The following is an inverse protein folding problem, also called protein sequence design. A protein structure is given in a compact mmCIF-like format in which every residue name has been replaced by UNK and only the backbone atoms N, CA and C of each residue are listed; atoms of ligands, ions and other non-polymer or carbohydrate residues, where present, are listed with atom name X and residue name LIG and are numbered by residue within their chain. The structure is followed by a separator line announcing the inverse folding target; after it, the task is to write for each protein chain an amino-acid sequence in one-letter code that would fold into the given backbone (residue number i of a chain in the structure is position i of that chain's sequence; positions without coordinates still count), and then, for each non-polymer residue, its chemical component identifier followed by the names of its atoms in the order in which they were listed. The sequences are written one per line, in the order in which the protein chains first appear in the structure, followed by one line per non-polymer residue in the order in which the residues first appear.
data_IF_720990518533
#
_entry.id   IF_720990518533
#
_cell.length_a   1.000
_cell.length_b   1.000
_cell.length_c   1.000
_cell.angle_alpha   90.00
_cell.angle_beta   90.00
_cell.angle_gamma   90.00
#
_symmetry.space_group_name_H-M   'P 1'
#
loop_
_entity.id
_entity.type
_entity.pdbx_description
1 polymer ?
#
# COMPACT_ATOMS: atom_id res chain seq x y z
N UNK A 1 -37.47 36.46 -31.76
CA UNK A 1 -37.20 35.05 -31.12
C UNK A 1 -35.84 34.81 -30.45
N UNK A 2 -36.08 35.12 -29.14
CA UNK A 2 -34.65 35.39 -27.88
C UNK A 2 -33.65 33.75 -27.84
N UNK A 3 -33.34 33.67 -28.91
CA UNK A 3 -32.10 32.48 -28.01
C UNK A 3 -31.49 32.52 -26.61
N UNK A 4 -32.12 32.21 -25.94
CA UNK A 4 -31.49 32.09 -24.72
C UNK A 4 -30.67 31.27 -24.70
N UNK A 5 -29.19 31.12 -25.03
CA UNK A 5 -28.00 30.35 -24.86
C UNK A 5 -28.23 29.77 -23.25
N UNK A 6 -28.24 28.45 -23.21
CA UNK A 6 -27.61 27.79 -21.77
C UNK A 6 -26.84 28.28 -21.23
N UNK A 7 -26.28 28.61 -20.29
CA UNK A 7 -24.77 28.59 -19.55
C UNK A 7 -24.52 27.49 -19.67
N UNK A 8 -23.38 27.35 -20.26
CA UNK A 8 -22.56 26.07 -20.70
C UNK A 8 -22.51 25.24 -18.88
N UNK A 9 -22.54 24.16 -18.92
CA UNK A 9 -22.86 22.87 -18.10
C UNK A 9 -21.26 22.71 -17.80
N UNK A 10 -20.74 22.98 -16.42
CA UNK A 10 -19.16 22.82 -15.81
C UNK A 10 -19.68 21.40 -15.48
N UNK A 11 -18.44 21.11 -16.01
CA UNK A 11 -18.65 18.98 -15.41
C UNK A 11 -17.68 19.68 -14.09
N UNK A 12 -18.13 18.27 -13.18
CA UNK A 12 -17.58 18.81 -12.04
C UNK A 12 -16.04 17.99 -12.07
N UNK A 13 -15.22 18.21 -11.73
CA UNK A 13 -13.68 17.88 -11.67
C UNK A 13 -13.31 16.55 -11.15
N UNK A 14 -14.46 16.08 -9.94
CA UNK A 14 -14.59 14.35 -9.72
C UNK A 14 -14.66 13.62 -10.38
N UNK A 15 -15.63 13.66 -11.52
CA UNK A 15 -16.20 13.36 -12.85
C UNK A 15 -15.07 13.03 -14.07
N UNK A 16 -14.69 14.12 -14.20
CA UNK A 16 -13.71 14.21 -15.16
C UNK A 16 -11.88 13.17 -14.56
N UNK A 17 -11.98 13.19 -12.73
CA UNK A 17 -10.59 12.61 -12.47
C UNK A 17 -11.38 11.08 -12.79
N UNK A 18 -12.78 10.66 -12.38
CA UNK A 18 -13.03 9.38 -12.36
C UNK A 18 -13.30 8.42 -13.59
N UNK A 19 -13.63 9.66 -14.78
CA UNK A 19 -13.23 9.14 -16.01
C UNK A 19 -12.10 8.75 -16.16
N UNK A 20 -11.10 9.52 -16.27
CA UNK A 20 -9.71 9.25 -16.82
C UNK A 20 -9.30 8.04 -16.11
N UNK A 21 -9.33 8.32 -14.53
CA UNK A 21 -8.63 6.89 -14.26
C UNK A 21 -9.14 5.58 -14.25
N UNK A 22 -10.49 5.91 -15.03
CA UNK A 22 -11.01 4.40 -15.24
C UNK A 22 -10.81 3.68 -16.66
N UNK A 23 -10.69 4.92 -17.67
CA UNK A 23 -9.81 5.05 -18.69
C UNK A 23 -8.46 4.58 -18.83
N UNK A 24 -7.70 5.12 -17.59
CA UNK A 24 -6.19 4.49 -17.49
C UNK A 24 -6.54 3.08 -16.95
N UNK A 25 -6.78 2.84 -16.45
CA UNK A 25 -6.95 1.58 -15.86
C UNK A 25 -7.60 0.69 -17.13
N UNK A 26 -8.63 0.59 -17.67
CA UNK A 26 -9.09 -0.30 -19.07
C UNK A 26 -7.85 -0.37 -20.07
N UNK A 27 -6.76 0.85 -20.37
CA UNK A 27 -5.90 1.38 -21.19
C UNK A 27 -4.62 -0.16 -20.63
N UNK A 28 -4.28 0.18 -19.36
CA UNK A 28 -3.35 -0.55 -18.83
C UNK A 28 -3.44 -2.16 -18.41
N UNK A 29 -4.96 -2.62 -18.57
CA UNK A 29 -5.26 -4.18 -18.82
C UNK A 29 -5.11 -4.38 -20.03
N UNK A 30 -5.58 -3.68 -20.66
CA UNK A 30 -5.43 -3.76 -22.44
C UNK A 30 -3.82 -3.49 -23.13
N UNK A 31 -2.89 -3.64 -22.73
CA UNK A 31 -2.01 -2.99 -22.95
C UNK A 31 -0.82 -3.54 -22.22
N UNK A 32 -1.74 -4.14 -20.86
CA UNK A 32 -0.32 -5.19 -20.34
C UNK A 32 -1.33 -6.93 -20.82
N UNK A 33 -1.86 -6.89 -21.62
CA UNK A 33 -2.93 -8.37 -21.67
C UNK A 33 -2.83 -8.79 -20.38
N UNK A 34 -3.23 -8.61 -19.61
CA UNK A 34 -3.82 -8.97 -17.97
C UNK A 34 -2.74 -9.52 -17.49
N UNK A 35 -1.07 -8.98 -17.74
CA UNK A 35 0.04 -9.79 -17.19
C UNK A 35 0.22 -8.59 -16.25
N UNK A 36 -0.35 -8.90 -14.76
CA UNK A 36 0.01 -8.23 -13.48
C UNK A 36 1.48 -8.19 -13.45
N UNK A 37 2.10 -6.93 -13.64
CA UNK A 37 3.31 -6.47 -13.33
C UNK A 37 3.54 -5.87 -11.76
N UNK A 38 3.03 -7.27 -11.19
CA UNK A 38 2.93 -6.43 -9.72
C UNK A 38 4.25 -6.05 -9.16
N UNK A 39 5.27 -5.09 -8.88
CA UNK A 39 6.37 -4.80 -8.26
C UNK A 39 6.64 -5.70 -7.31
N UNK A 40 8.07 -6.31 -7.02
CA UNK A 40 8.66 -7.49 -6.32
C UNK A 40 8.26 -7.18 -5.05
N UNK A 41 8.58 -5.93 -4.59
CA UNK A 41 8.57 -5.51 -3.41
C UNK A 41 7.19 -4.91 -3.23
N UNK A 42 6.65 -5.74 -1.87
CA UNK A 42 5.10 -4.94 -1.00
C UNK A 42 5.22 -3.52 -0.54
N UNK A 43 6.47 -2.83 -0.24
CA UNK A 43 7.08 -1.26 0.69
C UNK A 43 6.34 -0.12 -0.09
N UNK A 44 5.95 -0.06 -1.04
CA UNK A 44 5.02 1.15 -1.60
C UNK A 44 3.93 0.69 -0.67
N UNK A 45 3.05 0.05 -1.08
CA UNK A 45 1.50 -0.38 -0.99
C UNK A 45 1.39 -0.66 0.92
N UNK A 46 3.10 -0.93 1.35
CA UNK A 46 2.49 -0.92 2.80
C UNK A 46 2.64 0.34 3.43
N UNK A 47 3.28 1.17 2.51
CA UNK A 47 3.66 3.04 3.41
C UNK A 47 2.39 3.34 3.16
N UNK A 48 1.82 3.51 1.58
CA UNK A 48 0.39 3.72 1.29
C UNK A 48 -0.69 3.31 2.27
N UNK A 49 -0.69 1.87 2.42
CA UNK A 49 -1.97 1.47 2.89
C UNK A 49 -1.41 1.91 4.71
N UNK A 50 -0.32 2.28 5.39
CA UNK A 50 -0.58 2.66 6.77
C UNK A 50 -0.60 4.40 6.82
N UNK A 51 0.13 5.03 5.89
CA UNK A 51 -0.29 6.12 5.30
C UNK A 51 -1.99 6.68 5.55
N UNK A 52 -2.95 6.06 4.66
CA UNK A 52 -4.13 5.63 4.31
C UNK A 52 -5.29 5.59 6.08
N UNK A 53 -4.76 4.63 6.59
CA UNK A 53 -5.10 4.01 7.67
C UNK A 53 -4.64 4.95 8.83
N UNK A 54 -3.75 5.86 8.86
CA UNK A 54 -3.32 7.10 9.56
C UNK A 54 -4.27 8.20 9.53
N UNK A 55 -4.67 8.36 8.52
CA UNK A 55 -5.28 9.07 8.08
C UNK A 55 -7.12 9.09 8.34
N UNK A 56 -7.14 7.73 7.92
CA UNK A 56 -8.84 7.30 8.64
C UNK A 56 -8.94 7.24 9.87
N UNK A 57 -8.06 6.77 10.87
CA UNK A 57 -8.17 6.76 12.60
C UNK A 57 -7.61 8.26 12.98
N UNK A 58 -6.59 9.33 12.45
CA UNK A 58 -6.56 10.34 12.98
C UNK A 58 -7.94 11.42 12.62
N UNK A 59 -8.79 11.03 11.14
CA UNK A 59 -10.26 11.85 11.32
C UNK A 59 -11.09 11.54 11.83
N UNK A 60 -11.31 10.16 12.06
CA UNK A 60 -12.74 9.84 12.88
C UNK A 60 -12.35 10.22 14.05
N UNK A 61 -11.26 9.33 14.93
CA UNK A 61 -10.70 8.88 15.89
C UNK A 61 -10.12 10.42 16.91
N UNK A 62 -9.49 11.16 16.12
CA UNK A 62 -8.72 12.33 16.37
C UNK A 62 -9.35 13.84 16.58
N UNK A 63 -9.82 14.33 15.07
CA UNK A 63 -10.47 15.42 14.85
C UNK A 63 -11.75 15.14 15.06
N UNK A 64 -12.40 13.93 15.31
CA UNK A 64 -14.00 13.30 15.34
C UNK A 64 -14.59 13.95 13.88
N UNK A 65 -13.99 13.49 12.80
CA UNK A 65 -14.41 14.47 11.36
C UNK A 65 -16.03 13.61 10.95
N UNK A 66 -16.64 14.39 10.19
CA UNK A 66 -18.29 13.52 9.71
C UNK A 66 -18.14 13.04 8.37
N UNK A 67 -18.87 11.86 8.42
CA UNK A 67 -19.05 11.45 7.01
C UNK A 67 -20.38 11.20 5.94
N UNK A 68 -20.77 12.43 6.54
CA UNK A 68 -21.69 12.87 5.82
C UNK A 68 -22.08 13.09 4.06
N UNK A 69 -20.83 14.00 3.94
CA UNK A 69 -20.18 14.38 2.46
C UNK A 69 -19.95 13.23 1.78
N UNK A 70 -20.24 13.02 1.09
CA UNK A 70 -19.59 11.88 0.10
C UNK A 70 -18.26 11.68 -0.26
N UNK A 71 -17.58 13.08 -0.27
CA UNK A 71 -16.08 13.23 -0.81
C UNK A 71 -15.34 12.36 0.73
N UNK A 72 -15.87 13.11 1.40
CA UNK A 72 -15.54 13.12 3.17
C UNK A 72 -15.34 11.13 3.50
N UNK A 73 -16.68 10.62 3.26
CA UNK A 73 -16.61 9.29 3.07
C UNK A 73 -15.87 8.52 2.22
N UNK A 74 -15.52 8.94 0.74
CA UNK A 74 -14.97 8.07 -0.01
C UNK A 74 -12.82 8.75 0.65
N UNK A 75 -12.85 10.34 0.76
CA UNK A 75 -11.70 10.25 1.31
C UNK A 75 -10.97 9.75 2.70
N UNK A 76 -11.88 9.68 3.73
CA UNK A 76 -11.14 9.26 5.04
C UNK A 76 -11.81 7.72 5.84
N UNK A 77 -12.53 7.11 4.71
CA UNK A 77 -13.15 5.50 5.32
C UNK A 77 -13.24 4.67 3.93
N UNK A 78 -13.47 4.69 3.17
CA UNK A 78 -13.36 3.59 1.81
C UNK A 78 -12.17 4.04 1.23
N UNK A 79 -11.54 4.70 0.47
CA UNK A 79 -10.33 4.71 0.25
C UNK A 79 -9.22 4.12 0.91
N UNK A 80 -9.04 4.21 2.35
CA UNK A 80 -8.51 3.62 3.13
C UNK A 80 -8.76 2.07 3.49
N UNK A 81 -9.72 1.75 3.78
CA UNK A 81 -9.96 0.36 3.85
C UNK A 81 -9.96 -0.26 2.28
N UNK A 82 -10.46 -0.13 1.27
CA UNK A 82 -10.34 -0.69 0.18
C UNK A 82 -8.94 -0.57 -0.07
N UNK A 83 -7.48 0.16 0.13
CA UNK A 83 -6.22 0.02 -0.23
C UNK A 83 -5.68 -1.11 1.13
N UNK A 84 -6.16 -0.95 2.26
CA UNK A 84 -6.12 -2.06 3.59
C UNK A 84 -6.28 -3.00 2.98
N UNK A 85 -7.57 -3.29 2.27
CA UNK A 85 -8.14 -4.74 1.45
C UNK A 85 -7.22 -5.61 0.49
N UNK A 86 -6.86 -4.29 -0.64
CA UNK A 86 -6.12 -4.40 -1.49
C UNK A 86 -4.64 -5.46 -0.91
N UNK A 87 -3.85 -4.70 -0.37
CA UNK A 87 -2.70 -5.23 0.49
C UNK A 87 -2.91 -6.54 1.43
N UNK A 88 -4.26 -7.00 2.37
CA UNK A 88 -3.86 -7.75 2.82
C UNK A 88 -4.96 -9.74 2.10
N UNK A 89 -5.82 -8.95 1.03
CA UNK A 89 -6.57 -9.93 0.64
C UNK A 89 -5.82 -10.21 -0.79
N UNK A 90 -5.87 -8.88 -2.03
CA UNK A 90 -5.57 -9.30 -3.05
C UNK A 90 -3.91 -9.21 -3.70
N UNK A 91 -3.08 -8.67 -2.44
CA UNK A 91 -1.62 -8.07 -2.74
C UNK A 91 -0.80 -9.81 -2.97
N UNK A 92 0.03 -10.45 -3.79
CA UNK A 92 0.63 -11.25 -4.39
C UNK A 92 2.14 -11.07 -3.61
N UNK A 93 2.57 -10.22 -3.42
CA UNK A 93 4.00 -9.63 -3.32
C UNK A 93 4.02 -9.96 -1.66
N UNK A 94 3.26 -9.71 -0.58
CA UNK A 94 3.08 -9.70 0.85
C UNK A 94 4.35 -10.88 1.58
N UNK A 95 4.67 -12.03 0.71
CA UNK A 95 5.26 -12.61 1.64
C UNK A 95 7.08 -12.29 1.44
N UNK A 96 7.26 -10.77 0.32
CA UNK A 96 8.66 -10.48 0.51
C UNK A 96 8.54 -8.71 1.34
N UNK A 97 7.26 -8.94 2.06
CA UNK A 97 7.59 -8.02 3.38
C UNK A 97 8.48 -7.96 4.19
N UNK A 98 9.68 -7.10 4.49
CA UNK A 98 10.63 -7.32 5.55
C UNK A 98 10.46 -6.49 6.54
N UNK A 99 10.92 -7.43 8.14
CA UNK A 99 11.14 -6.70 9.17
C UNK A 99 10.89 -4.82 9.17
N UNK A 100 12.22 -4.29 8.34
CA UNK A 100 12.26 -3.00 8.07
C UNK A 100 11.57 -2.52 7.85
N UNK A 101 10.52 -2.83 7.24
CA UNK A 101 9.75 -2.23 6.18
C UNK A 101 8.90 -1.18 6.83
N UNK A 102 8.02 -1.49 7.47
CA UNK A 102 8.11 -0.97 8.69
C UNK A 102 8.19 0.56 9.61
N UNK A 103 9.59 0.45 9.67
CA UNK A 103 10.55 1.39 10.39
C UNK A 103 10.41 2.33 9.37
N UNK A 104 10.70 2.08 8.13
CA UNK A 104 10.77 2.98 6.72
C UNK A 104 9.50 3.39 6.07
N UNK A 105 8.71 3.15 6.83
CA UNK A 105 7.24 3.58 5.87
C UNK A 105 6.56 4.90 6.92
N UNK A 106 7.89 5.09 8.20
CA UNK A 106 7.10 6.42 8.27
C UNK A 106 7.83 7.74 7.88
N UNK A 107 8.50 7.16 6.91
CA UNK A 107 9.20 8.41 6.16
C UNK A 107 8.36 9.40 5.49
N UNK A 108 7.01 8.65 5.34
CA UNK A 108 6.06 9.76 4.43
C UNK A 108 5.33 10.57 5.16
N UNK A 109 5.07 10.14 6.65
CA UNK A 109 4.37 11.24 7.63
C UNK A 109 5.35 11.90 8.49
N UNK A 110 6.73 11.91 8.76
CA UNK A 110 7.66 12.11 9.08
C UNK A 110 8.00 13.21 7.86
N UNK A 111 8.23 13.13 7.00
CA UNK A 111 8.53 14.33 5.51
C UNK A 111 7.22 15.10 5.52
N UNK A 112 6.26 14.48 5.37
CA UNK A 112 4.98 15.43 5.64
C UNK A 112 4.67 16.56 6.88
N UNK A 113 5.62 15.93 8.21
CA UNK A 113 5.25 16.77 9.01
C UNK A 113 6.76 17.54 9.27
N UNK A 114 7.52 17.58 8.74
CA UNK A 114 8.87 18.17 8.37
C UNK A 114 8.10 19.67 7.88
N UNK A 115 7.94 19.04 6.68
CA UNK A 115 7.20 20.53 5.48
C UNK A 115 6.37 21.31 6.50
N UNK A 116 5.51 20.55 6.99
CA UNK A 116 4.27 21.27 7.71
C UNK A 116 4.99 22.43 9.06
N UNK A 117 5.60 21.76 9.88
CA UNK A 117 6.16 22.39 11.01
C UNK A 117 7.62 23.84 10.05
N UNK A 118 8.34 23.39 8.80
CA UNK A 118 8.82 24.61 8.24
C UNK A 118 8.02 25.35 7.32
N UNK A 119 6.66 25.05 6.84
CA UNK A 119 6.05 25.94 6.25
C UNK A 119 4.75 26.86 7.42
N UNK A 120 4.16 26.07 7.78
CA UNK A 120 3.21 27.30 8.80
C UNK A 120 3.12 26.32 10.00
N UNK A 121 3.50 26.42 11.50
CA UNK A 121 3.80 26.17 12.90
C UNK A 121 2.45 26.43 13.61
N UNK A 122 1.49 27.57 13.13
CA UNK A 122 0.44 28.32 13.43
C UNK A 122 -0.84 27.09 13.44
N UNK A 123 -1.02 26.44 12.32
CA UNK A 123 -1.93 25.15 11.91
C UNK A 123 -2.64 24.24 12.98
N UNK A 124 -1.71 24.00 13.89
CA UNK A 124 -2.15 23.35 14.80
C UNK A 124 -3.04 24.08 16.51
N UNK A 125 -2.94 25.64 15.99
CA UNK A 125 -3.70 26.39 17.29
C UNK A 125 -3.01 26.19 18.51
N UNK A 126 -4.08 25.74 19.50
CA UNK A 126 -4.01 25.72 20.93
C UNK A 126 -2.85 24.05 21.05
N UNK A 127 -2.85 23.68 20.82
CA UNK A 127 -2.08 22.31 20.81
C UNK A 127 -0.28 22.72 20.54
N UNK A 128 -0.12 23.68 19.75
CA UNK A 128 1.17 23.82 19.35
C UNK A 128 1.42 25.57 19.57
N UNK A 129 1.11 25.95 21.16
CA UNK A 129 1.42 27.71 21.14
C UNK A 129 3.01 27.52 21.10
N UNK A 130 3.41 28.51 19.70
CA UNK A 130 5.12 28.94 19.91
C UNK A 130 5.75 29.32 21.02
N UNK A 131 4.55 30.27 21.43
CA UNK A 131 4.82 31.42 22.77
C UNK A 131 5.25 30.52 24.01
N UNK A 132 5.38 28.90 24.54
CA UNK A 132 4.63 28.41 25.58
C UNK A 132 6.11 27.77 25.61
N UNK A 133 6.68 27.92 27.30
CA UNK A 133 8.06 27.40 27.71
C UNK A 133 8.23 26.19 27.69
N UNK A 134 7.29 25.15 27.66
CA UNK A 134 7.38 23.73 27.33
C UNK A 134 6.99 22.94 26.10
N UNK A 135 6.75 24.22 25.15
CA UNK A 135 6.59 23.95 23.91
C UNK A 135 7.33 22.91 23.52
N UNK A 136 8.83 22.97 22.92
CA UNK A 136 9.32 22.27 22.01
C UNK A 136 9.29 20.88 23.47
N UNK A 137 9.43 20.81 24.38
CA UNK A 137 9.44 19.05 25.01
C UNK A 137 7.73 18.50 24.62
N UNK A 138 6.68 19.19 24.86
CA UNK A 138 5.60 18.51 24.61
C UNK A 138 5.34 18.41 23.44
N UNK A 139 5.20 19.19 22.36
CA UNK A 139 5.36 18.76 20.80
C UNK A 139 6.26 17.25 20.34
N UNK A 140 7.61 17.14 20.88
CA UNK A 140 8.38 15.99 20.76
C UNK A 140 7.89 14.79 21.24
N UNK A 141 7.29 15.18 22.21
CA UNK A 141 6.49 13.67 23.25
C UNK A 141 5.65 13.33 22.01
N UNK A 142 4.36 14.54 21.81
CA UNK A 142 3.68 13.99 20.89
C UNK A 142 4.00 13.36 19.92
N UNK A 143 4.75 13.87 19.18
CA UNK A 143 5.25 13.97 17.94
C UNK A 143 5.98 12.12 17.92
N UNK A 144 6.92 12.05 19.24
CA UNK A 144 7.37 10.60 19.00
C UNK A 144 6.36 10.03 19.54
N UNK A 145 5.31 9.91 20.45
CA UNK A 145 3.88 9.32 20.52
C UNK A 145 3.53 8.63 19.60
N UNK A 146 2.93 9.60 18.10
CA UNK A 146 2.38 9.59 17.46
C UNK A 146 3.15 8.93 15.76
N UNK A 147 4.76 8.95 16.14
CA UNK A 147 5.57 7.99 15.21
C UNK A 147 5.76 6.71 15.98
N UNK A 148 5.68 6.37 16.85
CA UNK A 148 5.92 5.15 17.23
C UNK A 148 4.57 4.11 16.99
N UNK A 149 3.27 4.98 17.19
CA UNK A 149 2.24 4.67 17.13
C UNK A 149 1.97 4.05 15.73
N UNK A 150 2.69 4.55 14.33
CA UNK A 150 2.95 4.79 13.18
C UNK A 150 3.01 3.27 13.05
N UNK A 151 4.33 3.09 13.56
CA UNK A 151 5.42 2.25 13.71
C UNK A 151 4.62 0.82 14.29
N UNK A 152 3.85 1.06 15.08
CA UNK A 152 3.62 0.15 15.93
C UNK A 152 2.14 -0.54 15.06
N UNK A 153 1.67 0.61 14.55
CA UNK A 153 0.58 -0.25 13.16
C UNK A 153 1.20 -0.62 11.96
N UNK A 154 2.28 -0.24 11.47
CA UNK A 154 3.13 -0.78 10.41
C UNK A 154 3.90 -2.59 11.04
N UNK A 155 4.06 -2.36 12.09
CA UNK A 155 4.19 -3.80 12.93
C UNK A 155 3.27 -4.91 12.85
N UNK A 156 1.63 -4.20 13.29
CA UNK A 156 0.19 -4.92 12.93
C UNK A 156 0.12 -5.58 11.60
N UNK A 157 -0.08 -4.77 11.25
CA UNK A 157 0.35 -4.72 9.25
C UNK A 157 1.48 -5.96 8.63
N UNK A 158 2.74 -5.76 9.38
CA UNK A 158 3.41 -6.82 9.11
C UNK A 158 3.40 -8.12 9.76
N UNK A 159 2.47 -8.09 10.59
CA UNK A 159 2.53 -9.64 11.16
C UNK A 159 1.08 -10.50 10.73
N UNK A 160 0.27 -9.00 9.90
CA UNK A 160 -0.96 -10.33 9.46
C UNK A 160 -0.63 -10.61 8.58
N UNK A 161 0.31 -9.75 7.40
CA UNK A 161 1.15 -10.41 6.15
C UNK A 161 1.54 -11.34 6.13
N UNK A 162 2.65 -11.46 7.37
CA UNK A 162 3.38 -12.69 7.64
C UNK A 162 2.48 -13.95 8.04
N UNK A 163 1.50 -13.46 8.62
CA UNK A 163 0.72 -14.89 9.28
C UNK A 163 -0.28 -15.43 8.20
N UNK A 164 -0.63 -14.31 6.90
CA UNK A 164 -1.24 -14.69 5.86
C UNK A 164 -0.58 -15.65 5.21
N UNK A 165 0.80 -15.53 5.07
CA UNK A 165 1.71 -15.77 4.14
C UNK A 165 2.21 -17.55 4.49
N UNK A 166 2.20 -17.93 6.30
CA UNK A 166 2.31 -18.69 6.73
C UNK A 166 1.35 -19.73 6.24
N UNK A 167 0.03 -19.43 6.80
CA UNK A 167 -1.14 -20.24 6.11
C UNK A 167 -1.39 -20.63 4.87
N UNK A 168 -1.23 -19.82 3.61
CA UNK A 168 -0.75 -20.03 2.70
C UNK A 168 0.00 -21.28 2.71
N UNK A 169 1.39 -21.41 2.86
CA UNK A 169 2.25 -22.22 3.11
C UNK A 169 1.65 -23.55 3.90
N UNK A 170 0.94 -23.27 4.99
CA UNK A 170 0.61 -24.81 5.44
C UNK A 170 -0.47 -25.66 5.03
N UNK A 171 -1.40 -24.85 4.16
CA UNK A 171 -2.86 -24.97 3.08
C UNK A 171 -1.95 -25.44 1.87
N UNK A 172 -0.56 -25.21 1.59
CA UNK A 172 -0.20 -25.94 0.29
C UNK A 172 0.14 -26.85 0.10
N UNK A 173 -0.20 -27.86 -0.73
CA UNK A 173 0.02 -29.49 -0.18
C UNK A 173 1.54 -29.03 -0.86
N UNK A 174 2.36 -29.90 -0.01
CA UNK A 174 3.85 -30.12 0.10
C UNK A 174 3.63 -30.66 -1.55
N UNK A 175 4.16 -30.59 -2.60
CA UNK A 175 4.02 -31.67 -4.04
C UNK A 175 5.39 -31.79 -3.59
N UNK A 176 5.16 -33.31 -2.24
CA UNK A 176 6.08 -34.10 -2.29
C UNK A 176 6.31 -34.64 -3.29
N UNK A 177 7.56 -34.53 -3.56
CA UNK A 177 8.50 -35.00 -4.85
C UNK A 177 8.31 -36.38 -4.88
N UNK A 178 7.80 -37.14 -5.44
CA UNK A 178 7.80 -38.77 -5.52
C UNK A 178 8.52 -38.91 -6.58
N UNK A 179 9.88 -39.13 -6.20
CA UNK A 179 10.50 -40.00 -7.08
C UNK A 179 9.63 -41.04 -7.67
N UNK A 180 9.58 -40.00 -9.20
CA UNK A 180 8.88 -41.23 -10.21
C UNK A 180 9.09 -42.91 -10.18
N UNK A 181 7.85 -43.52 -9.57
CA UNK A 181 7.92 -44.92 -9.05
C UNK A 181 8.58 -45.69 -10.53
N UNK A 182 9.54 -45.95 -10.76
CA UNK A 182 11.00 -46.59 -11.75
C UNK A 182 10.10 -47.97 -12.11
N UNK A 183 9.35 -48.18 -12.49
CA UNK A 183 8.55 -49.20 -12.93
C UNK A 183 9.47 -50.16 -13.33
N UNK A 184 9.41 -51.67 -13.27
CA UNK A 184 10.18 -52.44 -13.61
C UNK A 184 10.51 -52.63 -15.31
N UNK A 185 11.55 -51.75 -15.70
CA UNK A 185 11.42 -52.34 -17.09
C UNK A 185 11.36 -50.85 -17.74
N UNK A 186 11.40 -49.82 -17.49
CA UNK A 186 11.28 -48.50 -17.71
C UNK A 186 12.98 -48.52 -18.12
N UNK A 187 13.22 -47.89 -19.11
CA UNK A 187 14.28 -47.13 -19.59
C UNK A 187 15.18 -45.95 -19.25
N UNK A 188 16.24 -46.23 -18.25
CA UNK A 188 16.70 -44.58 -17.59
C UNK A 188 16.13 -43.49 -18.17
N UNK A 189 16.22 -43.39 -19.80
CA UNK A 189 15.99 -42.14 -20.32
C UNK A 189 14.79 -41.23 -20.27
N UNK A 190 14.02 -42.20 -19.97
CA UNK A 190 12.29 -41.73 -19.78
C UNK A 190 12.68 -40.70 -18.29
N UNK A 191 13.09 -41.34 -17.18
CA UNK A 191 12.77 -40.72 -15.70
C UNK A 191 13.85 -39.79 -15.70
N UNK A 192 14.33 -38.43 -16.75
CA UNK A 192 14.79 -37.45 -15.87
C UNK A 192 13.79 -36.63 -16.91
N UNK A 193 13.04 -35.62 -15.94
CA UNK A 193 11.85 -34.41 -16.79
C UNK A 193 13.21 -33.86 -17.22
N UNK A 194 12.58 -33.29 -18.41
CA UNK A 194 13.17 -32.46 -19.43
C UNK A 194 13.20 -31.02 -19.09
N UNK A 195 14.52 -30.72 -17.83
CA UNK A 195 14.94 -29.70 -17.45
C UNK A 195 14.58 -28.97 -18.95
N UNK A 196 14.00 -28.07 -18.69
CA UNK A 196 13.87 -26.77 -19.44
C UNK A 196 14.95 -25.88 -18.87
N UNK A 197 15.76 -25.71 -19.52
CA UNK A 197 16.84 -25.05 -19.26
C UNK A 197 16.79 -23.41 -19.66
N UNK A 198 15.91 -23.06 -18.49
CA UNK A 198 15.97 -21.56 -19.02
C UNK A 198 17.28 -20.85 -18.92
N UNK A 199 17.77 -20.45 -19.86
CA UNK A 199 19.33 -19.80 -19.73
C UNK A 199 18.68 -18.65 -18.95
N UNK A 200 19.51 -18.81 -18.02
CA UNK A 200 19.71 -17.39 -16.74
C UNK A 200 21.05 -16.53 -17.76
N UNK A 201 20.17 -15.46 -18.16
CA UNK A 201 21.14 -14.63 -18.38
C UNK A 201 22.25 -14.15 -16.81
N UNK A 202 23.53 -14.42 -18.11
CA UNK A 202 24.24 -14.28 -16.49
C UNK A 202 24.97 -12.71 -16.59
N UNK A 203 24.24 -12.43 -15.15
CA UNK A 203 24.88 -10.78 -15.27
C UNK A 203 26.44 -10.91 -14.64
N UNK A 204 26.72 -10.42 -16.18
CA UNK A 204 28.16 -10.21 -15.54
C UNK A 204 28.46 -9.27 -14.15
N UNK A 205 29.59 -10.30 -13.75
CA UNK A 205 29.77 -9.43 -12.85
C UNK A 205 31.63 -8.58 -13.47
N UNK A 206 31.30 -7.07 -13.30
CA UNK A 206 32.02 -5.68 -14.11
C UNK A 206 33.39 -5.82 -12.31
N UNK A 207 34.41 -5.75 -12.85
CA UNK A 207 35.71 -5.61 -12.11
C UNK A 207 35.56 -4.64 -10.83
#
# INVERSE_FOLDING_TARGET
MHNSALPPQRVPAGVLAGVTLWRLAVATCAFTGGRTHEPRSPWLRGATSVLLLLVCVTFLGVIEGGLDDTWSLFEHLVTPLVVLVDLVAVGRSQANVRWWHPLTWVVFPAAYLVYFIAADPGLYGSFLDPDAADFVGVVAAFLAAFLAAVVAAGYVLYAVLKLKTAIAHAASPQTQWQPAQQWPGQPAQWAQPRQLQYPYPQQGRRP
#
